data_IF_118141812202
#
_entry.id   IF_118141812202
#
_cell.length_a   1.000
_cell.length_b   1.000
_cell.length_c   1.000
_cell.angle_alpha   90.00
_cell.angle_beta   90.00
_cell.angle_gamma   90.00
#
_symmetry.space_group_name_H-M   'P 1'
#
loop_
_entity.id
_entity.type
_entity.pdbx_description
1 polymer ?
#
# COMPACT_ATOMS: atom_id res chain seq x y z
N UNK A 1 10.66 29.22 -12.00
CA UNK A 1 11.44 27.88 -11.46
C UNK A 1 10.46 27.73 -10.57
N UNK A 2 9.89 26.50 -10.66
CA UNK A 2 8.71 25.69 -9.80
C UNK A 2 9.95 25.07 -8.24
N UNK A 3 9.55 25.33 -7.40
CA UNK A 3 10.32 24.69 -6.31
C UNK A 3 9.67 23.29 -6.25
N UNK A 4 10.86 22.15 -6.08
CA UNK A 4 10.38 20.70 -6.34
C UNK A 4 9.19 20.45 -4.97
N UNK A 5 8.55 19.43 -5.10
CA UNK A 5 7.82 19.21 -4.36
C UNK A 5 8.54 17.61 -3.65
N UNK A 6 8.92 17.74 -2.41
CA UNK A 6 9.37 16.50 -1.51
C UNK A 6 8.62 15.99 -0.75
N UNK A 7 7.99 14.46 -0.63
CA UNK A 7 6.89 14.23 0.59
C UNK A 7 7.72 14.48 2.09
N UNK A 8 7.25 14.95 2.54
CA UNK A 8 7.95 15.45 4.35
C UNK A 8 8.98 16.17 4.17
N UNK A 9 8.82 17.11 3.17
CA UNK A 9 10.51 17.68 2.94
C UNK A 9 11.66 16.89 2.79
N UNK A 10 11.78 15.63 2.68
CA UNK A 10 12.82 14.81 1.84
C UNK A 10 13.11 14.19 1.09
N UNK A 11 11.89 13.38 0.83
CA UNK A 11 11.81 12.55 -0.67
C UNK A 11 11.00 12.79 -1.54
N UNK A 12 12.32 12.77 -2.58
CA UNK A 12 11.70 13.49 -3.86
C UNK A 12 10.74 12.62 -4.73
N UNK A 13 9.93 12.96 -5.52
CA UNK A 13 8.74 11.54 -6.10
C UNK A 13 9.10 11.66 -7.60
N UNK A 14 10.26 12.66 -8.23
CA UNK A 14 10.72 12.30 -9.53
C UNK A 14 11.66 10.88 -9.82
N UNK A 15 12.20 10.63 -9.11
CA UNK A 15 12.61 9.44 -9.20
C UNK A 15 12.44 7.95 -8.96
N UNK A 16 11.02 8.08 -9.12
CA UNK A 16 10.25 6.56 -8.59
C UNK A 16 9.43 6.22 -10.22
N UNK A 17 9.74 4.98 -9.95
CA UNK A 17 9.80 4.34 -11.56
C UNK A 17 8.63 3.16 -11.14
N UNK A 18 7.40 3.22 -11.66
CA UNK A 18 6.60 2.02 -11.44
C UNK A 18 7.18 0.88 -12.73
N UNK A 19 7.29 -0.16 -12.43
CA UNK A 19 7.87 -1.28 -13.55
C UNK A 19 6.51 -1.85 -14.18
N UNK A 20 5.58 -2.40 -13.28
CA UNK A 20 4.02 -2.44 -14.24
C UNK A 20 3.18 -2.22 -15.27
N UNK A 21 3.44 -1.77 -16.28
CA UNK A 21 2.55 -0.94 -17.02
C UNK A 21 1.35 -0.56 -16.96
N UNK A 22 0.67 -2.18 -16.19
CA UNK A 22 -0.84 -2.13 -15.68
C UNK A 22 -1.44 -1.18 -14.62
N UNK A 23 0.05 -1.02 -13.72
CA UNK A 23 -0.52 -0.66 -12.69
C UNK A 23 0.21 1.12 -12.18
N UNK A 24 0.70 1.40 -13.43
CA UNK A 24 0.95 2.97 -13.40
C UNK A 24 0.02 3.75 -13.61
N UNK A 25 -0.98 3.94 -13.95
CA UNK A 25 -2.22 4.87 -13.80
C UNK A 25 -3.17 4.85 -12.63
N UNK A 26 -3.15 3.56 -11.98
CA UNK A 26 -3.67 3.09 -10.21
C UNK A 26 -2.70 3.25 -9.50
N UNK A 27 -1.23 3.75 -9.61
CA UNK A 27 -0.08 4.15 -8.77
C UNK A 27 -0.04 5.59 -8.70
N UNK A 28 -0.97 6.34 -8.54
CA UNK A 28 -0.48 8.24 -8.22
C UNK A 28 0.99 8.67 -7.42
N UNK A 29 1.62 8.15 -7.69
CA UNK A 29 3.40 8.67 -7.23
C UNK A 29 4.04 9.94 -8.19
N UNK A 30 3.63 9.98 -9.69
CA UNK A 30 4.04 11.17 -10.53
C UNK A 30 4.00 12.39 -9.78
N UNK A 31 4.62 13.42 -10.57
CA UNK A 31 4.56 14.80 -9.96
C UNK A 31 3.71 15.22 -10.23
N UNK A 32 2.10 15.57 -10.76
CA UNK A 32 0.70 15.70 -10.44
C UNK A 32 0.43 15.59 -9.72
N UNK A 33 0.74 14.49 -8.77
CA UNK A 33 -0.14 13.85 -7.49
C UNK A 33 0.78 13.68 -6.27
N UNK A 34 2.06 14.60 -6.46
CA UNK A 34 2.70 14.72 -5.58
C UNK A 34 2.36 16.36 -4.66
N UNK A 35 2.99 15.39 -3.42
CA UNK A 35 2.00 16.32 -2.13
C UNK A 35 3.54 16.55 -0.88
N UNK A 36 3.33 17.62 -0.32
CA UNK A 36 4.52 17.52 0.74
C UNK A 36 4.11 16.80 2.36
N UNK A 37 2.56 16.25 2.31
CA UNK A 37 1.74 15.61 3.42
C UNK A 37 0.96 14.46 2.62
N UNK A 38 1.33 13.37 3.05
CA UNK A 38 -0.06 12.36 2.82
C UNK A 38 -1.47 12.77 3.68
N UNK A 39 -1.57 13.95 3.94
CA UNK A 39 -2.88 14.03 4.32
C UNK A 39 -3.91 15.60 3.55
N UNK A 40 -4.75 14.92 3.06
CA UNK A 40 -5.44 16.08 2.29
C UNK A 40 -6.90 15.98 2.61
N UNK A 41 -7.81 17.04 1.97
CA UNK A 41 -9.23 17.14 2.15
C UNK A 41 -10.10 16.82 0.96
N UNK A 42 -9.19 15.73 0.27
CA UNK A 42 -9.61 15.41 -1.22
C UNK A 42 -10.81 14.51 -1.16
N UNK A 43 -12.09 14.59 -1.90
CA UNK A 43 -12.98 13.97 -2.03
C UNK A 43 -12.92 13.06 -3.16
N UNK A 44 -12.37 11.96 -3.01
CA UNK A 44 -11.92 11.12 -3.51
C UNK A 44 -13.05 9.83 -3.15
N UNK A 45 -13.82 9.62 -2.55
CA UNK A 45 -15.09 8.94 -2.50
C UNK A 45 -16.49 9.24 -3.40
N UNK A 46 -16.13 10.38 -3.69
CA UNK A 46 -17.37 11.04 -4.50
C UNK A 46 -18.04 10.39 -5.78
N UNK A 47 -17.09 9.73 -6.23
CA UNK A 47 -17.04 9.43 -8.10
C UNK A 47 -16.43 7.91 -7.93
N UNK A 48 -16.63 7.00 -8.67
CA UNK A 48 -16.29 5.82 -9.20
C UNK A 48 -15.04 6.50 -9.51
N UNK A 49 -13.80 5.51 -9.81
CA UNK A 49 -12.00 5.59 -9.76
C UNK A 49 -11.76 6.73 -9.50
N UNK A 50 -12.15 7.91 -8.70
CA UNK A 50 -11.22 9.15 -8.27
C UNK A 50 -10.48 8.22 -6.98
N UNK A 51 -10.84 7.46 -6.47
CA UNK A 51 -9.58 6.72 -5.66
C UNK A 51 -7.98 6.70 -6.48
N UNK A 52 -8.17 6.43 -7.24
CA UNK A 52 -6.76 6.10 -8.41
C UNK A 52 -6.03 7.12 -8.54
N UNK A 53 -6.90 8.44 -8.00
CA UNK A 53 -6.03 9.60 -8.20
C UNK A 53 -5.67 10.11 -6.83
N UNK A 54 -6.11 9.84 -5.51
CA UNK A 54 -5.22 9.82 -4.50
C UNK A 54 -3.68 9.01 -4.37
N UNK A 55 -3.20 9.91 -3.70
CA UNK A 55 -1.39 9.84 -4.00
C UNK A 55 -1.46 9.10 -3.11
N UNK A 56 -0.58 7.65 -3.14
CA UNK A 56 -0.62 6.14 -3.11
C UNK A 56 0.07 6.31 -1.81
N UNK A 57 0.77 6.90 -0.67
CA UNK A 57 1.07 7.14 0.82
C UNK A 57 -0.09 7.59 1.44
N UNK A 58 -1.09 8.22 1.25
CA UNK A 58 -2.45 9.17 1.28
C UNK A 58 -3.15 7.45 1.54
N UNK A 59 -3.12 6.83 0.59
CA UNK A 59 -3.90 5.61 0.49
C UNK A 59 -3.17 4.76 1.64
N UNK A 60 -1.90 4.59 1.69
CA UNK A 60 -1.97 3.95 3.23
C UNK A 60 -1.91 4.96 3.99
N UNK A 61 -1.64 5.36 4.35
CA UNK A 61 -2.36 6.07 5.78
C UNK A 61 -3.54 6.01 5.99
N UNK A 62 -4.52 6.34 4.87
CA UNK A 62 -6.22 5.74 5.23
C UNK A 62 -5.94 3.89 5.89
N UNK A 63 -5.33 3.34 5.31
CA UNK A 63 -5.22 1.91 5.58
C UNK A 63 -5.39 1.23 6.63
N UNK A 64 -3.81 2.25 7.30
CA UNK A 64 -3.59 1.62 8.63
C UNK A 64 -4.83 2.26 9.92
N UNK A 65 -5.49 3.32 9.70
CA UNK A 65 -6.47 3.56 10.64
C UNK A 65 -7.57 2.69 10.77
N UNK A 66 -7.81 1.68 9.90
CA UNK A 66 -8.62 0.73 10.03
C UNK A 66 -8.79 0.28 11.30
N UNK A 67 -9.94 -0.51 11.97
CA UNK A 67 -10.16 -1.10 13.24
C UNK A 67 -10.57 0.01 14.34
N UNK A 68 -11.74 -0.57 14.72
CA UNK A 68 -12.41 0.31 15.92
C UNK A 68 -11.56 1.79 16.50
N UNK A 69 -10.96 1.58 17.43
CA UNK A 69 -10.11 2.82 18.89
C UNK A 69 -9.34 3.63 17.20
N UNK A 70 -8.77 3.32 16.42
CA UNK A 70 -7.49 3.82 15.60
C UNK A 70 -8.68 4.70 14.36
N UNK A 71 -9.82 4.41 14.34
CA UNK A 71 -10.98 4.87 13.33
C UNK A 71 -11.00 6.13 13.35
N UNK A 72 -10.50 7.01 12.03
CA UNK A 72 -10.78 8.64 11.70
C UNK A 72 -8.87 9.16 12.43
N UNK A 73 -8.10 8.79 13.10
CA UNK A 73 -6.82 9.24 13.57
C UNK A 73 -5.49 9.42 12.20
N UNK A 74 -6.20 10.20 11.42
CA UNK A 74 -4.86 10.40 9.96
C UNK A 74 -4.22 11.26 10.58
N UNK A 75 -3.75 11.96 11.63
CA UNK A 75 -2.77 12.34 12.12
C UNK A 75 -1.80 11.63 12.21
N UNK A 76 -2.03 10.37 13.44
CA UNK A 76 -1.35 9.23 14.11
C UNK A 76 -0.64 8.81 12.96
N UNK A 77 -1.60 8.24 11.96
CA UNK A 77 -1.43 7.48 11.17
C UNK A 77 -0.35 7.84 10.22
N UNK A 78 -0.28 9.45 9.68
CA UNK A 78 0.85 10.07 9.16
C UNK A 78 2.09 9.81 10.02
N UNK A 79 2.09 10.24 10.94
CA UNK A 79 3.43 9.82 11.91
C UNK A 79 4.02 8.73 12.14
N UNK A 80 3.28 7.55 12.03
CA UNK A 80 3.74 6.13 11.70
C UNK A 80 4.05 5.95 10.89
N UNK A 81 3.77 6.23 9.23
CA UNK A 81 4.16 6.52 8.00
C UNK A 81 5.50 6.96 8.30
N UNK A 82 5.35 8.17 8.61
CA UNK A 82 6.90 9.40 8.31
C UNK A 82 8.02 8.42 9.00
N UNK A 83 7.94 7.62 10.41
CA UNK A 83 8.79 7.00 11.14
C UNK A 83 9.29 6.05 10.12
N UNK A 84 8.41 5.29 10.08
CA UNK A 84 8.43 3.88 8.65
C UNK A 84 9.54 4.28 7.46
N UNK A 85 8.70 4.93 6.90
CA UNK A 85 9.71 5.56 5.62
C UNK A 85 11.50 6.33 6.08
N UNK A 86 11.44 6.71 7.41
CA UNK A 86 12.97 6.86 7.74
C UNK A 86 13.80 5.59 8.31
N UNK A 87 13.08 4.71 9.02
CA UNK A 87 13.46 3.42 9.10
C UNK A 87 14.00 2.61 7.67
N UNK A 88 12.92 2.59 6.72
CA UNK A 88 13.61 2.06 5.29
C UNK A 88 14.58 2.62 4.86
N UNK A 89 14.50 4.12 4.67
CA UNK A 89 15.96 4.67 3.79
C UNK A 89 17.11 4.77 4.78
N UNK A 90 16.58 4.34 5.99
CA UNK A 90 18.10 3.93 6.46
C UNK A 90 18.95 1.99 6.77
N UNK A 91 17.77 1.23 6.54
CA UNK A 91 18.17 -0.15 6.33
C UNK A 91 17.93 -0.03 4.67
N UNK A 92 17.68 0.17 4.03
CA UNK A 92 17.91 -0.18 2.64
C UNK A 92 18.89 1.08 1.91
N UNK A 93 19.17 2.18 2.23
CA UNK A 93 20.04 3.12 1.17
C UNK A 93 18.72 3.94 0.45
N UNK A 94 17.67 2.91 -0.16
CA UNK A 94 16.89 3.66 -1.18
C UNK A 94 15.74 4.52 -0.84
N UNK A 95 15.43 5.48 -1.76
CA UNK A 95 13.72 5.90 -2.00
C UNK A 95 12.97 5.33 -1.40
N UNK A 96 12.62 5.75 0.14
CA UNK A 96 11.66 4.82 0.60
C UNK A 96 9.94 4.78 -0.06
N UNK A 97 9.88 5.87 -1.14
CA UNK A 97 8.70 5.38 -1.97
C UNK A 97 8.83 4.83 -2.91
N UNK A 98 10.30 3.97 -3.77
CA UNK A 98 10.26 3.13 -4.47
C UNK A 98 10.20 2.24 -3.94
N UNK A 99 10.83 1.72 -2.48
CA UNK A 99 10.42 0.36 -1.74
C UNK A 99 8.74 0.45 -1.31
N UNK A 100 8.29 1.63 -1.71
CA UNK A 100 6.80 1.59 -1.17
C UNK A 100 5.70 0.78 -2.27
N UNK A 101 6.21 1.63 -3.96
CA UNK A 101 5.60 1.12 -5.00
C UNK A 101 6.01 -0.29 -5.52
N UNK A 102 7.38 -0.72 -5.06
CA UNK A 102 7.85 -2.26 -5.79
C UNK A 102 7.15 -3.30 -4.83
N UNK A 103 6.96 -2.85 -3.16
CA UNK A 103 6.21 -3.65 -2.36
C UNK A 103 5.03 -3.59 -2.90
N UNK A 104 3.67 -2.88 -3.41
CA UNK A 104 2.49 -2.96 -3.83
C UNK A 104 2.66 -3.39 -5.39
N UNK A 105 3.62 -3.41 -6.12
CA UNK A 105 3.46 -4.66 -7.35
C UNK A 105 3.41 -5.68 -7.12
N UNK A 106 4.51 -6.29 -6.10
CA UNK A 106 4.72 -7.47 -5.90
C UNK A 106 3.21 -8.52 -5.04
N UNK A 107 3.21 -7.70 -3.83
CA UNK A 107 2.23 -7.66 -3.21
C UNK A 107 0.37 -8.12 -3.69
N UNK A 108 0.61 -7.47 -4.74
CA UNK A 108 -1.66 -7.32 -5.37
C UNK A 108 -1.41 -8.64 -6.23
N UNK A 109 -2.46 -9.77 -6.16
CA UNK A 109 -2.77 -10.72 -6.70
C UNK A 109 -3.26 -10.32 -7.88
N UNK A 110 -2.70 -11.66 -9.07
CA UNK A 110 -3.08 -11.59 -10.89
C UNK A 110 -4.82 -12.33 -10.75
N UNK A 111 -4.46 -13.18 -10.05
CA UNK A 111 -5.96 -13.83 -10.07
C UNK A 111 -6.69 -14.12 -8.49
N UNK A 112 -8.21 -14.19 -8.70
CA UNK A 112 -8.49 -14.24 -7.76
C UNK A 112 -10.05 -15.12 -7.76
N UNK A 113 -10.57 -16.06 -6.97
CA UNK A 113 -11.59 -17.30 -7.17
C UNK A 113 -12.89 -16.36 -6.33
N UNK A 114 -13.76 -16.18 -7.43
CA UNK A 114 -15.07 -16.12 -7.74
C UNK A 114 -16.04 -17.38 -7.29
N UNK A 115 -17.13 -17.19 -6.02
CA UNK A 115 -18.17 -18.25 -5.80
C UNK A 115 -19.27 -18.11 -7.23
N UNK A 116 -19.19 -19.21 -8.12
CA UNK A 116 -20.26 -19.52 -8.66
C UNK A 116 -21.28 -20.64 -8.33
N UNK A 117 -22.42 -20.93 -8.78
CA UNK A 117 -23.25 -21.70 -8.70
C UNK A 117 -24.93 -21.20 -8.44
N UNK A 118 -25.91 -22.16 -8.27
CA UNK A 118 -26.56 -21.33 -7.66
C UNK A 118 -27.54 -22.37 -6.60
N UNK A 119 -27.90 -21.59 -5.04
CA UNK A 119 -28.22 -22.46 -4.17
C UNK A 119 -27.73 -23.41 -3.37
N UNK A 120 -27.16 -24.79 -3.66
CA UNK A 120 -26.77 -25.43 -2.59
C UNK A 120 -25.29 -26.34 -3.12
N UNK A 121 -25.05 -26.15 -4.67
CA UNK A 121 -24.09 -26.10 -5.59
C UNK A 121 -22.83 -25.23 -5.41
N UNK A 122 -22.27 -24.58 -4.59
CA UNK A 122 -21.56 -23.35 -4.95
C UNK A 122 -19.96 -24.26 -5.34
N UNK A 123 -19.21 -23.86 -6.24
CA UNK A 123 -18.24 -24.09 -6.66
C UNK A 123 -17.44 -22.54 -6.81
N UNK A 124 -15.86 -22.79 -6.41
CA UNK A 124 -15.35 -22.15 -6.39
C UNK A 124 -14.67 -21.97 -8.43
N UNK A 125 -14.41 -20.53 -8.99
CA UNK A 125 -13.48 -20.74 -10.35
C UNK A 125 -13.17 -19.04 -10.27
N UNK A 126 -11.67 -19.37 -10.53
CA UNK A 126 -10.75 -18.58 -11.23
C UNK A 126 -11.21 -17.33 -12.23
N UNK A 127 -10.70 -16.29 -11.95
CA UNK A 127 -11.00 -15.22 -12.14
C UNK A 127 -10.42 -13.87 -12.28
N UNK A 128 -9.95 -13.35 -13.05
CA UNK A 128 -8.32 -12.36 -13.15
C UNK A 128 -9.51 -11.05 -12.25
N UNK A 129 -7.99 -10.58 -11.86
CA UNK A 129 -8.11 -9.66 -11.33
C UNK A 129 -8.19 -7.61 -11.67
N UNK A 130 -9.20 -6.74 -11.72
CA UNK A 130 -8.84 -5.62 -11.70
C UNK A 130 -7.37 -4.73 -11.22
N UNK A 131 -6.87 -4.11 -12.14
CA UNK A 131 -6.20 -3.29 -11.63
C UNK A 131 -6.17 -2.95 -10.43
N UNK A 132 -6.76 -1.91 -10.32
CA UNK A 132 -7.59 -0.96 -9.01
C UNK A 132 -7.41 -2.16 -8.09
N UNK A 133 -8.31 -2.89 -8.20
CA UNK A 133 -8.46 -4.21 -7.32
C UNK A 133 -6.69 -4.80 -6.33
N UNK A 134 -6.24 -5.15 -7.63
CA UNK A 134 -4.93 -5.33 -7.22
C UNK A 134 -4.49 -4.03 -5.94
N UNK A 135 -4.30 -3.29 -6.48
CA UNK A 135 -3.50 -2.26 -5.85
C UNK A 135 -4.58 -1.94 -4.24
N UNK A 136 -5.29 -1.95 -4.25
CA UNK A 136 -6.15 -1.70 -3.00
C UNK A 136 -5.94 -3.49 -2.16
N UNK A 137 -5.95 -4.19 -2.63
CA UNK A 137 -5.70 -5.49 -1.76
C UNK A 137 -4.61 -5.71 -1.32
N UNK A 138 -3.00 -4.88 -2.26
CA UNK A 138 -1.96 -5.08 -1.76
C UNK A 138 -1.70 -4.50 -0.53
N UNK A 139 -2.15 -2.62 -0.59
CA UNK A 139 -2.29 -1.78 0.35
C UNK A 139 -3.26 -2.62 2.08
N UNK A 140 -4.52 -3.11 1.47
CA UNK A 140 -4.91 -3.79 2.49
C UNK A 140 -3.80 -5.15 3.22
N UNK A 141 -3.51 -5.85 2.74
CA UNK A 141 -3.25 -6.57 3.16
C UNK A 141 -1.58 -6.22 3.71
N UNK A 142 -0.69 -5.63 3.32
CA UNK A 142 0.32 -4.92 4.10
C UNK A 142 0.17 -3.95 5.49
N UNK A 143 -0.99 -3.26 5.45
CA UNK A 143 -1.44 -2.75 6.61
C UNK A 143 -1.92 -4.00 7.51
N UNK A 144 -2.70 -5.69 7.23
CA UNK A 144 -3.14 -6.03 7.85
C UNK A 144 -2.05 -6.77 8.48
N UNK A 145 -0.85 -7.09 7.79
CA UNK A 145 0.01 -7.99 8.29
C UNK A 145 0.96 -6.71 9.08
N UNK A 146 1.14 -6.00 8.74
CA UNK A 146 1.96 -4.86 9.73
C UNK A 146 1.47 -4.75 11.10
N UNK A 147 0.31 -4.79 11.06
CA UNK A 147 -0.91 -4.51 12.40
C UNK A 147 -0.97 -5.76 13.08
N UNK A 148 -0.64 -7.26 12.36
CA UNK A 148 -0.85 -8.46 13.26
C UNK A 148 0.66 -8.70 13.80
N UNK A 149 1.42 -8.23 13.03
CA UNK A 149 3.18 -8.62 13.48
C UNK A 149 3.31 -7.60 14.94
N UNK A 150 2.68 -6.38 14.70
CA UNK A 150 3.17 -5.51 15.86
C UNK A 150 2.01 -6.21 17.18
N UNK A 151 0.69 -6.55 16.60
CA UNK A 151 0.21 -6.35 17.92
C UNK A 151 0.65 -7.98 19.05
N UNK A 152 0.43 -7.39 20.52
CA UNK A 152 1.25 -8.40 21.56
C UNK A 152 2.99 -7.93 21.12
N UNK A 153 3.76 -7.38 20.16
CA UNK A 153 4.91 -7.33 20.35
C UNK A 153 5.29 -6.13 20.76
N UNK A 154 7.04 -6.16 20.87
CA UNK A 154 7.81 -5.48 21.89
C UNK A 154 8.03 -3.95 20.35
N UNK A 155 7.94 -4.45 19.22
CA UNK A 155 8.63 -4.22 17.76
C UNK A 155 7.28 -2.95 18.27
N UNK A 156 7.66 -1.45 17.58
CA UNK A 156 6.76 -0.78 17.31
C UNK A 156 6.09 -0.49 15.79
N UNK A 157 4.88 -0.49 16.21
CA UNK A 157 4.42 -0.44 14.06
C UNK A 157 5.07 0.41 13.22
N UNK A 158 5.57 1.46 13.55
CA UNK A 158 6.50 1.71 12.51
C UNK A 158 7.39 1.05 12.17
N UNK A 159 8.37 -0.09 12.88
CA UNK A 159 9.65 -0.92 12.42
C UNK A 159 8.34 -1.84 12.00
N UNK A 160 7.22 -2.72 12.61
CA UNK A 160 6.59 -3.16 11.71
C UNK A 160 6.42 -3.16 10.71
N UNK A 161 5.97 -1.96 10.04
CA UNK A 161 5.16 -1.69 8.54
C UNK A 161 6.52 -1.36 7.89
N UNK A 162 7.56 -0.75 8.35
CA UNK A 162 9.19 -0.76 7.69
C UNK A 162 9.06 -1.93 7.02
N UNK A 163 9.74 -3.15 8.09
CA UNK A 163 9.67 -4.70 7.73
C UNK A 163 9.02 -5.05 7.01
N UNK A 164 7.44 -5.16 7.08
CA UNK A 164 6.62 -5.83 6.19
C UNK A 164 6.73 -5.09 4.76
N UNK A 165 6.71 -3.70 4.74
CA UNK A 165 7.44 -3.47 3.20
C UNK A 165 8.53 -3.54 2.54
N UNK A 166 9.64 -3.92 3.10
CA UNK A 166 11.44 -3.90 3.01
C UNK A 166 10.83 -5.75 2.23
N UNK A 167 10.24 -6.39 2.90
CA UNK A 167 9.90 -7.89 2.64
C UNK A 167 9.27 -8.03 1.97
N UNK A 168 7.98 -6.98 1.69
CA UNK A 168 7.40 -7.18 0.63
C UNK A 168 7.96 -6.75 -1.14
N UNK A 169 8.75 -5.71 -0.73
CA UNK A 169 9.53 -5.52 -1.90
C UNK A 169 10.31 -6.03 -2.49
N UNK A 170 11.45 -7.15 -1.49
CA UNK A 170 12.08 -8.01 -2.05
C UNK A 170 11.24 -9.56 -2.58
N UNK A 171 10.28 -9.53 -2.50
CA UNK A 171 9.75 -10.59 -3.03
C UNK A 171 9.50 -11.80 -1.76
N UNK A 172 9.93 -10.95 -0.49
CA UNK A 172 9.75 -12.25 0.29
C UNK A 172 8.97 -13.07 1.12
N UNK A 173 8.57 -14.34 0.49
CA UNK A 173 7.71 -14.81 1.65
C UNK A 173 7.53 -14.84 3.12
N UNK A 174 8.61 -14.10 3.80
CA UNK A 174 8.45 -13.70 5.42
C UNK A 174 7.24 -12.67 4.83
N UNK A 175 6.91 -11.84 4.10
CA UNK A 175 5.68 -10.80 4.36
C UNK A 175 4.34 -11.29 4.09
N UNK A 176 3.43 -10.99 5.22
CA UNK A 176 2.36 -11.65 5.20
C UNK A 176 1.32 -11.32 3.75
N UNK A 177 1.82 -10.54 3.26
CA UNK A 177 1.46 -9.83 2.06
C UNK A 177 1.71 -11.08 0.92
N UNK A 178 2.52 -11.22 0.82
CA UNK A 178 2.83 -12.24 -0.39
C UNK A 178 2.55 -14.13 0.10
N UNK A 179 2.83 -13.89 1.23
CA UNK A 179 1.96 -15.46 1.75
C UNK A 179 0.86 -15.37 1.31
N UNK A 180 -0.64 -13.79 1.61
CA UNK A 180 -1.53 -14.45 1.44
C UNK A 180 -1.78 -14.21 -0.05
N UNK A 181 -1.29 -13.41 -1.01
CA UNK A 181 -1.45 -13.49 -2.33
C UNK A 181 -1.25 -14.94 -2.95
N UNK A 182 -0.38 -15.68 -2.29
CA UNK A 182 0.16 -16.78 -3.19
C UNK A 182 -0.75 -18.24 -2.47
N UNK A 183 -1.25 -17.74 -1.44
CA UNK A 183 -2.52 -18.90 -0.91
C UNK A 183 -3.55 -18.46 -1.77
N UNK A 184 -3.99 -17.16 -2.24
CA UNK A 184 -4.97 -17.06 -3.26
C UNK A 184 -5.00 -17.54 -4.67
N UNK A 185 -3.74 -17.31 -5.11
CA UNK A 185 -3.38 -17.76 -6.22
C UNK A 185 -3.31 -19.24 -7.07
N UNK A 186 -3.12 -19.87 -5.81
CA UNK A 186 -2.86 -21.22 -5.71
C UNK A 186 -4.62 -21.92 -5.55
#
# INVERSE_FOLDING_TARGET
DIPEIKLFGRWSCYDVQVSDMSLQDYISVKEKYAKYLPHSAGRYAHKRFRKAQCPIVERLTNSLMMHGRNNGKKLMAVRIVKHAFEIIHLLTGENPLQVLVTAIINSGPREDSTRIGRAGTVRRQAVDVSPLRRVNQAIWLLCTGAREAAFRNIKTIAECVADELINAAKGSSNSYAIKKKDELER
#
